data_IF_164424776665
#
_entry.id   IF_164424776665
#
_cell.length_a   1.000
_cell.length_b   1.000
_cell.length_c   1.000
_cell.angle_alpha   90.00
_cell.angle_beta   90.00
_cell.angle_gamma   90.00
#
_symmetry.space_group_name_H-M   'P 1'
#
loop_
_entity.id
_entity.type
_entity.pdbx_description
1 polymer ?
#
# COMPACT_ATOMS: atom_id res chain seq x y z
N UNK A 1 -14.23 -15.53 12.67
CA UNK A 1 -13.73 -15.33 11.05
C UNK A 1 -14.39 -15.24 9.77
N UNK A 2 -14.12 -14.14 8.87
CA UNK A 2 -14.95 -14.17 7.68
C UNK A 2 -14.13 -13.89 6.87
N UNK A 3 -13.91 -14.70 5.44
CA UNK A 3 -12.89 -14.49 4.65
C UNK A 3 -13.29 -13.24 3.54
N UNK A 4 -11.87 -12.33 3.34
CA UNK A 4 -11.78 -11.09 2.60
C UNK A 4 -10.50 -11.42 1.53
N UNK A 5 -11.35 -11.61 0.34
CA UNK A 5 -10.42 -11.20 -0.65
C UNK A 5 -10.00 -9.50 -0.97
N UNK A 6 -8.61 -9.41 -1.41
CA UNK A 6 -7.99 -8.56 -1.14
C UNK A 6 -7.18 -8.04 -2.03
N UNK A 7 -6.59 -6.74 -2.15
CA UNK A 7 -5.80 -6.16 -2.92
C UNK A 7 -4.91 -4.78 -1.76
N UNK A 8 -4.19 -5.19 -1.32
CA UNK A 8 -3.22 -3.95 -0.63
C UNK A 8 -2.20 -2.83 -1.07
N UNK A 9 -2.57 -3.37 -2.30
CA UNK A 9 -1.45 -2.32 -3.11
C UNK A 9 -1.86 -1.38 -4.38
N UNK A 10 -2.55 -0.46 -4.38
CA UNK A 10 -2.97 0.29 -5.63
C UNK A 10 -3.11 1.78 -5.30
N UNK A 11 -2.63 2.52 -6.67
CA UNK A 11 -2.48 3.75 -6.57
C UNK A 11 -3.64 4.86 -7.31
N UNK A 12 -3.70 5.83 -7.06
CA UNK A 12 -5.14 6.69 -7.35
C UNK A 12 -4.03 7.50 -8.85
N UNK A 13 -4.87 8.32 -9.06
CA UNK A 13 -4.51 9.52 -9.83
C UNK A 13 -3.74 10.55 -9.13
N UNK A 14 -3.50 10.79 -7.87
CA UNK A 14 -2.11 11.28 -6.75
C UNK A 14 -1.02 10.71 -7.19
N UNK A 15 -0.64 9.21 -7.02
CA UNK A 15 0.69 9.03 -8.00
C UNK A 15 0.95 9.71 -9.34
N UNK A 16 2.01 10.24 -9.60
CA UNK A 16 2.01 10.27 -10.76
C UNK A 16 2.20 9.13 -12.02
N UNK A 17 2.47 8.01 -11.81
CA UNK A 17 2.68 6.91 -13.18
C UNK A 17 1.13 6.58 -12.72
N UNK A 18 0.60 6.65 -11.81
CA UNK A 18 -1.08 6.12 -12.06
C UNK A 18 -1.66 7.27 -13.37
N UNK A 19 -2.92 6.26 -13.83
CA UNK A 19 -4.31 6.85 -14.50
C UNK A 19 -4.71 7.70 -14.45
N UNK A 20 -5.07 8.93 -14.76
CA UNK A 20 -6.25 10.42 -14.66
C UNK A 20 -7.31 9.63 -14.05
N UNK A 21 -8.01 8.30 -14.65
CA UNK A 21 -8.82 7.67 -14.51
C UNK A 21 -9.20 6.21 -12.81
N UNK A 22 -7.92 6.70 -12.23
CA UNK A 22 -7.85 6.07 -10.93
C UNK A 22 -8.33 7.26 -9.86
N UNK A 23 -9.16 7.38 -9.74
CA UNK A 23 -9.72 8.25 -9.36
C UNK A 23 -10.41 7.25 -7.96
N UNK A 24 -10.68 7.59 -6.69
CA UNK A 24 -11.10 6.79 -5.56
C UNK A 24 -12.31 6.15 -5.73
N UNK A 25 -13.31 6.91 -6.38
CA UNK A 25 -14.79 6.33 -6.74
C UNK A 25 -14.15 5.67 -7.83
N UNK A 26 -13.57 5.51 -8.91
CA UNK A 26 -13.34 4.22 -9.56
C UNK A 26 -12.77 3.00 -9.40
N UNK A 27 -11.57 3.38 -8.55
CA UNK A 27 -10.99 2.12 -7.46
C UNK A 27 -11.84 1.63 -6.70
N UNK A 28 -12.55 2.06 -5.95
CA UNK A 28 -14.06 1.39 -4.88
C UNK A 28 -15.11 0.72 -5.49
N UNK A 29 -15.36 1.38 -7.37
CA UNK A 29 -16.55 0.95 -8.31
C UNK A 29 -16.06 -0.07 -8.85
N UNK A 30 -14.47 -0.47 -8.93
CA UNK A 30 -13.56 -1.79 -9.53
C UNK A 30 -13.61 -2.65 -8.79
N UNK A 31 -13.14 -2.52 -7.23
CA UNK A 31 -12.63 -3.63 -6.63
C UNK A 31 -14.26 -4.23 -6.35
N UNK A 32 -15.50 -3.16 -6.26
CA UNK A 32 -16.55 -3.79 -5.82
C UNK A 32 -16.81 -4.97 -6.92
N UNK A 33 -16.58 -4.33 -8.25
CA UNK A 33 -16.98 -5.03 -9.25
C UNK A 33 -16.20 -6.73 -9.23
N UNK A 34 -15.01 -6.27 -8.84
CA UNK A 34 -14.27 -7.66 -8.71
C UNK A 34 -14.28 -8.67 -7.71
N UNK A 35 -15.53 -8.39 -6.71
CA UNK A 35 -15.64 -8.84 -5.65
C UNK A 35 -14.49 -8.54 -4.21
N UNK A 36 -13.67 -7.69 -4.51
CA UNK A 36 -13.06 -7.65 -3.30
C UNK A 36 -13.38 -7.05 -2.29
N UNK A 37 -13.13 -7.38 -0.81
CA UNK A 37 -13.90 -7.45 0.80
C UNK A 37 -13.06 -6.33 1.00
N UNK A 38 -11.31 -6.15 0.84
CA UNK A 38 -10.82 -5.25 1.39
C UNK A 38 -9.55 -4.55 0.11
N UNK A 39 -9.62 -3.51 0.39
CA UNK A 39 -8.57 -2.82 -0.59
C UNK A 39 -7.89 -1.39 0.00
N UNK A 40 -6.83 -1.46 0.00
CA UNK A 40 -5.76 -0.38 0.04
C UNK A 40 -5.59 0.46 -0.55
N UNK A 41 -5.26 1.84 -0.71
CA UNK A 41 -4.84 2.84 -1.24
C UNK A 41 -3.26 3.18 -1.12
N UNK A 42 -2.18 3.25 -1.91
CA UNK A 42 -0.81 2.88 -1.23
C UNK A 42 -0.40 3.95 -2.25
N UNK A 43 -0.80 5.27 -2.99
CA UNK A 43 -0.07 6.27 -3.64
C UNK A 43 1.26 6.49 -2.98
N UNK A 44 1.95 6.61 -4.01
CA UNK A 44 3.80 7.37 -3.67
C UNK A 44 3.87 8.46 -2.13
N UNK A 45 4.35 8.04 -1.57
CA UNK A 45 5.06 8.81 -0.52
C UNK A 45 3.86 10.52 0.35
N UNK A 46 2.33 10.01 -0.43
CA UNK A 46 1.43 10.66 0.06
C UNK A 46 0.06 9.90 0.71
N UNK A 47 -0.87 10.11 1.44
CA UNK A 47 -2.10 9.58 1.92
C UNK A 47 -3.30 10.58 1.46
N UNK A 48 -3.18 11.52 0.79
CA UNK A 48 -4.49 12.75 0.55
C UNK A 48 -5.43 12.24 0.43
N UNK A 49 -5.32 10.91 -1.07
CA UNK A 49 -6.39 10.50 -1.70
C UNK A 49 -7.42 9.70 -0.90
N UNK A 50 -6.74 9.41 1.12
CA UNK A 50 -7.06 8.19 1.26
C UNK A 50 -8.43 8.69 2.17
N UNK A 51 -8.68 10.13 2.39
CA UNK A 51 -10.16 9.98 2.99
C UNK A 51 -11.48 10.28 1.27
N UNK A 52 -10.85 10.39 0.43
CA UNK A 52 -12.05 10.55 -0.32
C UNK A 52 -11.95 8.99 -0.66
N UNK A 53 -11.43 8.00 -1.07
CA UNK A 53 -11.16 6.68 -0.87
C UNK A 53 -12.24 5.69 0.48
N UNK A 54 -11.53 6.21 1.20
CA UNK A 54 -12.67 5.93 2.22
C UNK A 54 -14.48 5.88 1.87
N UNK A 55 -14.55 7.32 1.39
CA UNK A 55 -15.92 7.56 1.55
C UNK A 55 -16.69 6.77 0.00
N UNK A 56 -15.88 6.87 -1.04
CA UNK A 56 -16.44 5.97 -1.98
C UNK A 56 -15.97 4.21 -1.83
N UNK A 57 -15.05 3.85 -0.89
CA UNK A 57 -15.55 2.86 -0.49
C UNK A 57 -16.66 2.02 0.33
N UNK A 58 -16.94 3.04 1.91
CA UNK A 58 -18.23 2.93 2.17
C UNK A 58 -19.75 2.49 0.90
N UNK A 59 -19.47 3.08 0.47
CA UNK A 59 -20.76 3.51 -0.76
C UNK A 59 -20.69 2.07 -1.63
N UNK A 60 -19.65 1.35 -1.83
CA UNK A 60 -19.68 0.23 -2.52
C UNK A 60 -19.52 -1.00 -1.42
N UNK A 61 -19.46 -1.15 -0.13
CA UNK A 61 -19.39 -1.79 0.54
C UNK A 61 -17.98 -2.60 0.68
N UNK A 62 -16.96 -2.28 0.41
CA UNK A 62 -15.42 -2.05 0.32
C UNK A 62 -14.67 -1.62 1.54
N UNK A 63 -14.30 -2.28 2.48
CA UNK A 63 -13.63 -1.90 3.39
C UNK A 63 -12.40 -1.25 3.33
N UNK A 64 -11.80 -0.16 3.20
CA UNK A 64 -11.07 0.87 3.02
C UNK A 64 -9.57 0.62 4.14
N UNK A 65 -8.41 0.35 3.55
CA UNK A 65 -7.29 0.57 4.25
C UNK A 65 -6.12 1.42 3.68
N UNK A 66 -6.28 2.76 4.23
CA UNK A 66 -5.64 3.85 4.52
C UNK A 66 -3.76 3.21 4.28
N UNK A 67 -3.28 3.69 3.39
CA UNK A 67 -2.07 3.60 3.25
C UNK A 67 -0.85 4.57 2.40
N UNK A 68 0.24 4.09 2.50
CA UNK A 68 1.43 4.60 1.21
C UNK A 68 2.18 3.78 1.37
N UNK A 69 2.56 3.95 -0.41
CA UNK A 69 3.89 2.90 -0.65
C UNK A 69 5.08 4.34 -0.38
N UNK A 70 5.89 4.48 0.37
CA UNK A 70 7.26 4.73 0.91
C UNK A 70 8.29 4.78 0.31
N UNK A 71 8.82 5.27 -0.65
CA UNK A 71 9.79 5.30 -1.04
C UNK A 71 11.04 5.52 -0.19
N UNK A 72 11.93 4.89 0.49
CA UNK A 72 12.85 5.12 1.09
C UNK A 72 14.18 5.33 0.71
N UNK A 73 15.21 6.34 1.69
CA UNK A 73 16.36 6.39 0.62
C UNK A 73 17.60 5.64 0.43
N UNK A 74 16.96 4.32 0.32
CA UNK A 74 17.74 3.32 -0.49
C UNK A 74 16.64 2.96 -1.71
N UNK A 75 15.87 3.66 -1.85
CA UNK A 75 14.98 3.60 -3.35
C UNK A 75 14.54 2.29 -3.23
N UNK A 76 14.20 1.87 -1.76
CA UNK A 76 13.42 0.51 -1.67
C UNK A 76 11.96 0.94 -1.68
N UNK A 77 10.76 0.28 -2.19
CA UNK A 77 9.74 0.59 -1.96
C UNK A 77 8.86 -0.15 -0.85
N UNK A 78 8.10 0.66 0.74
CA UNK A 78 7.71 0.03 1.42
C UNK A 78 6.01 0.15 1.73
N UNK A 79 5.58 -0.82 1.56
CA UNK A 79 3.76 -0.42 1.75
C UNK A 79 3.87 -0.42 3.23
N UNK A 80 2.75 0.90 3.52
CA UNK A 80 2.59 1.34 5.12
C UNK A 80 1.49 1.01 5.20
N UNK A 81 0.59 0.23 6.30
CA UNK A 81 -1.17 0.67 6.08
C UNK A 81 -1.23 0.88 7.84
N UNK A 82 -2.12 1.42 7.86
CA UNK A 82 -2.72 1.63 9.02
C UNK A 82 -4.13 1.97 9.02
N UNK A 83 -4.47 1.66 10.62
CA UNK A 83 -5.72 1.09 10.95
C UNK A 83 -6.83 2.19 10.79
N UNK A 84 -6.09 3.44 10.49
CA UNK A 84 -7.33 4.55 10.57
C UNK A 84 -6.83 5.36 9.79
N UNK A 85 -7.55 6.50 9.03
CA UNK A 85 -7.08 7.89 8.44
C UNK A 85 -6.31 8.84 9.16
N UNK A 86 -6.68 8.84 10.64
CA UNK A 86 -5.74 9.93 11.27
C UNK A 86 -4.30 9.43 11.83
N UNK A 87 -3.80 8.35 11.85
CA UNK A 87 -2.70 7.39 11.93
C UNK A 87 -1.76 7.74 10.23
N UNK A 88 -2.56 7.37 9.36
CA UNK A 88 -1.92 7.48 7.87
C UNK A 88 -1.52 9.00 7.63
N UNK A 89 -2.30 9.95 8.14
CA UNK A 89 -2.30 11.57 7.85
C UNK A 89 -1.05 11.92 8.86
N UNK A 90 -1.23 11.44 10.16
CA UNK A 90 0.18 11.34 11.14
C UNK A 90 1.55 11.09 10.39
N UNK A 91 1.52 9.95 9.82
CA UNK A 91 2.70 9.24 8.95
C UNK A 91 3.02 10.09 7.73
N UNK A 92 1.65 10.33 7.00
CA UNK A 92 2.37 11.54 5.73
C UNK A 92 2.87 13.06 6.22
N UNK A 93 2.46 13.31 7.53
CA UNK A 93 2.96 14.77 7.95
C UNK A 93 4.37 14.82 8.08
N UNK A 94 5.10 13.51 8.55
CA UNK A 94 6.54 13.06 8.64
C UNK A 94 6.97 12.67 7.44
N UNK A 95 6.58 11.66 6.70
CA UNK A 95 7.33 11.54 5.46
C UNK A 95 7.45 13.13 4.45
N UNK A 96 6.29 13.65 4.69
CA UNK A 96 6.65 14.97 4.22
C UNK A 96 7.23 15.94 3.34
N UNK A 97 8.26 16.25 5.25
CA UNK A 97 9.00 16.65 6.14
C UNK A 97 10.19 16.33 5.24
N UNK A 98 10.41 15.10 5.12
CA UNK A 98 11.69 14.58 4.88
C UNK A 98 11.42 13.94 3.04
N UNK A 99 10.63 14.69 2.38
CA UNK A 99 10.52 14.67 0.88
C UNK A 99 11.81 15.32 0.73
N UNK A 100 12.26 15.34 -0.75
CA UNK A 100 12.82 17.07 -1.06
C UNK A 100 12.13 18.27 -1.95
N UNK A 101 11.98 18.45 -1.78
CA UNK A 101 11.22 19.94 -2.19
C UNK A 101 11.62 19.77 -3.77
N UNK A 102 11.12 18.32 -4.34
CA UNK A 102 11.79 19.14 -5.90
C UNK A 102 10.01 19.19 -6.58
N UNK A 103 9.86 20.60 -7.48
CA UNK A 103 8.40 20.76 -8.02
C UNK A 103 8.59 19.28 -8.99
N UNK A 104 7.28 18.94 -9.31
CA UNK A 104 6.49 18.15 -9.96
C UNK A 104 6.63 18.74 -11.55
N UNK A 105 6.78 18.06 -12.41
CA UNK A 105 6.75 18.34 -14.07
C UNK A 105 5.59 17.22 -14.86
N UNK A 106 4.47 18.12 -14.88
CA UNK A 106 3.21 16.54 -15.18
C UNK A 106 3.46 16.51 -16.51
N UNK A 107 4.10 17.13 -17.52
CA UNK A 107 4.61 17.10 -18.81
C UNK A 107 5.73 15.32 -18.91
N UNK A 108 5.83 15.35 -17.74
CA UNK A 108 7.35 14.59 -17.90
C UNK A 108 6.93 12.62 -17.14
N UNK A 109 6.30 13.51 -16.09
CA UNK A 109 5.76 12.57 -14.66
C UNK A 109 4.20 11.92 -14.88
N UNK A 110 3.08 12.95 -15.25
CA UNK A 110 2.48 13.27 -14.66
C UNK A 110 1.30 13.93 -13.96
N UNK A 111 0.12 14.22 -13.55
CA UNK A 111 -0.66 15.03 -12.49
C UNK A 111 0.09 14.03 -11.43
N UNK A 112 -0.82 15.08 -10.47
CA UNK A 112 -0.74 14.74 -9.14
C UNK A 112 -1.81 14.70 -8.46
N UNK A 113 -3.63 14.40 -8.64
CA UNK A 113 -4.07 15.07 -8.67
C UNK A 113 -5.25 14.21 -7.06
N UNK A 114 -5.43 15.71 -6.23
CA UNK A 114 -6.05 15.46 -4.86
C UNK A 114 -7.49 15.25 -5.42
N UNK A 115 -8.53 14.28 -5.19
CA UNK A 115 -9.48 14.34 -4.90
C UNK A 115 -10.90 14.36 -4.46
N UNK A 116 -11.71 14.67 -4.08
CA UNK A 116 -12.97 14.38 -3.31
C UNK A 116 -13.69 13.01 -3.78
N UNK A 117 -14.34 12.67 -2.77
CA UNK A 117 -15.05 11.45 -2.81
C UNK A 117 -16.22 11.68 -4.09
N UNK A 118 -16.77 12.39 -4.00
CA UNK A 118 -17.21 12.56 -6.13
C UNK A 118 -16.87 12.81 -7.10
N UNK A 119 -14.97 12.45 -7.47
CA UNK A 119 -14.41 13.27 -8.40
C UNK A 119 -14.24 14.09 -8.54
N UNK A 120 -14.39 14.71 -7.66
CA UNK A 120 -13.64 16.54 -8.21
C UNK A 120 -12.73 16.95 -7.51
N UNK A 121 -11.74 17.40 -8.55
CA UNK A 121 -9.98 17.82 -7.98
C UNK A 121 -10.14 18.95 -7.48
N UNK A 122 -9.97 18.66 -6.02
CA UNK A 122 -9.78 19.65 -5.11
C UNK A 122 -8.44 20.46 -4.90
N UNK A 123 -7.11 20.15 -5.47
CA UNK A 123 -5.82 20.81 -5.72
C UNK A 123 -4.80 19.28 -6.78
N UNK A 124 -3.52 19.96 -6.45
CA UNK A 124 -2.36 18.98 -7.18
C UNK A 124 -1.74 18.94 -5.84
N UNK A 125 -1.07 17.91 -6.13
CA UNK A 125 0.45 18.06 -5.00
C UNK A 125 1.61 18.14 -5.78
N UNK A 126 1.90 19.94 -5.53
CA UNK A 126 3.13 20.06 -6.08
C UNK A 126 4.29 19.88 -6.04
N UNK A 127 4.83 18.85 -4.92
CA UNK A 127 6.44 18.32 -5.21
C UNK A 127 6.29 16.87 -5.65
N UNK A 128 6.82 16.48 -6.53
CA UNK A 128 7.20 14.94 -7.17
C UNK A 128 7.02 13.93 -6.09
N UNK A 129 6.14 13.19 -5.96
CA UNK A 129 5.87 12.15 -5.23
C UNK A 129 7.02 11.07 -5.51
N UNK A 130 7.20 10.58 -6.95
CA UNK A 130 7.86 9.85 -6.56
C UNK A 130 9.78 9.71 -6.15
N UNK A 131 10.13 10.99 -5.62
CA UNK A 131 11.46 11.25 -5.10
C UNK A 131 11.49 10.06 -3.80
N UNK A 132 12.52 9.59 -3.26
CA UNK A 132 13.14 9.29 -2.44
C UNK A 132 13.03 10.08 -1.01
N UNK A 133 12.48 9.76 0.11
CA UNK A 133 12.27 10.27 1.46
C UNK A 133 13.70 10.25 1.71
N UNK A 134 13.98 11.04 2.84
CA UNK A 134 15.31 10.92 3.53
C UNK A 134 14.85 10.42 4.97
N UNK A 135 14.96 8.99 5.06
CA UNK A 135 14.23 8.12 5.74
C UNK A 135 14.62 6.75 5.58
N UNK A 136 15.69 5.83 6.29
CA UNK A 136 16.18 4.04 6.14
C UNK A 136 14.71 3.29 6.23
N UNK A 137 14.90 2.14 5.37
CA UNK A 137 14.32 1.01 5.18
C UNK A 137 13.94 0.65 6.75
N UNK A 138 14.65 0.36 7.41
CA UNK A 138 14.56 0.10 8.55
C UNK A 138 13.96 1.21 9.83
N UNK A 139 14.27 2.70 9.36
CA UNK A 139 13.58 3.89 10.31
C UNK A 139 11.72 4.18 9.88
N UNK A 140 11.49 3.81 8.48
CA UNK A 140 10.54 3.77 8.10
C UNK A 140 9.38 2.87 8.53
N UNK A 141 10.07 1.48 8.35
CA UNK A 141 9.61 0.61 9.05
C UNK A 141 8.99 0.93 10.75
N UNK A 142 9.83 1.53 11.38
CA UNK A 142 9.66 1.74 13.04
C UNK A 142 8.70 3.01 12.74
N UNK A 143 8.88 3.79 12.22
CA UNK A 143 7.92 5.16 12.36
C UNK A 143 6.16 4.51 12.03
N UNK A 144 6.53 3.45 10.72
CA UNK A 144 5.08 3.37 10.54
C UNK A 144 3.91 2.79 11.66
N UNK A 145 5.24 1.44 12.10
CA UNK A 145 5.13 0.86 13.46
C UNK A 145 4.54 2.12 14.76
N UNK A 146 4.95 3.05 14.78
CA UNK A 146 4.74 3.64 15.96
C UNK A 146 3.44 4.72 15.51
N UNK A 147 3.02 4.74 14.56
CA UNK A 147 1.46 5.24 14.57
C UNK A 147 0.83 3.89 14.12
N UNK A 148 1.25 2.56 14.83
CA UNK A 148 -0.30 2.05 14.83
C UNK A 148 -0.22 1.44 13.21
N UNK A 149 0.73 1.04 12.63
CA UNK A 149 0.65 0.61 11.19
C UNK A 149 1.70 -0.62 11.14
N UNK A 150 1.12 -1.26 10.16
CA UNK A 150 2.57 -2.56 9.30
C UNK A 150 2.80 -1.86 8.44
N UNK A 151 4.04 -2.44 8.34
CA UNK A 151 5.10 -1.91 7.22
C UNK A 151 5.86 -3.22 6.57
N UNK A 152 5.33 -3.74 5.01
CA UNK A 152 6.59 -4.58 4.95
C UNK A 152 6.91 -4.09 3.22
N UNK A 153 8.02 -5.05 2.79
CA UNK A 153 8.90 -4.49 1.77
C UNK A 153 8.05 -4.73 0.13
N UNK A 154 7.60 -3.66 -0.69
CA UNK A 154 6.61 -4.18 -1.60
C UNK A 154 7.65 -5.21 -2.68
N UNK A 155 6.50 -5.45 -3.79
CA UNK A 155 7.27 -6.25 -4.86
C UNK A 155 8.93 -6.42 -5.21
N UNK A 156 8.95 -7.90 -4.14
CA UNK A 156 10.59 -7.58 -3.51
C UNK A 156 10.65 -8.82 -5.30
N UNK A 157 9.77 -9.40 -5.74
CA UNK A 157 10.14 -9.80 -6.99
C UNK A 157 10.37 -8.65 -8.48
N UNK A 158 10.27 -7.93 -8.29
CA UNK A 158 11.00 -6.55 -9.42
C UNK A 158 12.15 -6.25 -9.38
N UNK A 159 12.20 -5.74 -10.93
CA UNK A 159 14.07 -5.60 -10.89
C UNK A 159 14.02 -4.15 -10.02
N UNK A 160 13.35 -3.11 -10.19
CA UNK A 160 12.69 -1.60 -9.45
C UNK A 160 12.32 -1.78 -8.77
N UNK A 161 13.05 -0.73 -7.32
CA UNK A 161 12.75 -0.72 -6.29
C UNK A 161 12.25 -1.58 -5.30
N UNK A 162 12.38 -2.66 -5.74
CA UNK A 162 12.13 -4.33 -4.61
C UNK A 162 13.74 -4.05 -3.74
N UNK A 163 13.16 -4.67 -2.82
CA UNK A 163 14.22 -4.75 -1.63
C UNK A 163 15.62 -5.55 -2.35
N UNK A 164 15.31 -6.93 -2.46
CA UNK A 164 16.27 -7.92 -3.37
C UNK A 164 16.65 -7.10 -4.40
N UNK A 165 16.25 -6.12 -5.20
CA UNK A 165 16.74 -6.11 -6.34
C UNK A 165 18.04 -4.57 -5.86
N UNK A 166 17.73 -3.85 -4.94
CA UNK A 166 18.19 -2.84 -4.59
C UNK A 166 19.40 -3.04 -3.11
N UNK A 167 19.39 -4.11 -2.91
CA UNK A 167 19.87 -4.67 -1.81
C UNK A 167 20.75 -5.67 -1.84
N UNK A 168 20.34 -6.73 -3.23
CA UNK A 168 20.74 -7.68 -3.56
C UNK A 168 20.75 -9.10 -2.31
N UNK A 169 19.68 -8.88 -1.61
CA UNK A 169 18.99 -9.58 -0.79
C UNK A 169 18.29 -9.44 -0.53
N UNK A 170 17.15 -9.98 0.93
CA UNK A 170 16.32 -9.79 1.85
C UNK A 170 16.75 -10.20 3.38
N UNK A 171 17.00 -8.85 3.77
CA UNK A 171 17.64 -8.92 5.04
C UNK A 171 16.73 -10.04 6.30
N UNK A 172 17.49 -11.18 6.77
CA UNK A 172 16.86 -11.75 8.16
C UNK A 172 16.45 -10.95 9.18
N UNK A 173 15.35 -11.17 9.63
CA UNK A 173 14.72 -10.76 11.12
C UNK A 173 14.00 -9.39 11.21
N UNK A 174 14.23 -8.55 9.74
CA UNK A 174 13.69 -7.34 9.67
C UNK A 174 12.39 -6.93 9.28
N UNK A 175 11.56 -8.08 8.91
CA UNK A 175 10.26 -7.34 8.39
C UNK A 175 9.47 -9.38 8.72
N UNK A 176 8.15 -9.00 9.03
CA UNK A 176 7.16 -10.07 9.17
C UNK A 176 6.14 -10.33 8.34
N UNK A 177 6.28 -9.44 6.97
CA UNK A 177 5.71 -9.87 5.74
C UNK A 177 6.19 -9.49 4.54
N UNK A 178 6.12 -9.68 3.33
CA UNK A 178 6.59 -9.02 2.13
C UNK A 178 5.46 -9.19 1.22
N UNK A 179 5.59 -8.41 0.04
CA UNK A 179 4.93 -8.42 -1.31
C UNK A 179 5.47 -9.07 -2.15
N UNK A 180 4.53 -9.95 -3.23
CA UNK A 180 5.08 -9.79 -5.04
C UNK A 180 3.89 -9.89 -5.27
N UNK A 181 4.50 -9.15 -6.58
CA UNK A 181 3.73 -8.68 -8.45
C UNK A 181 3.40 -10.01 -8.50
N UNK A 182 4.14 -11.11 -8.34
CA UNK A 182 3.47 -12.01 -9.24
C UNK A 182 3.61 -13.96 -8.24
N UNK A 183 2.05 -13.67 -7.77
CA UNK A 183 2.02 -15.25 -7.32
C UNK A 183 3.33 -16.09 -7.68
N UNK A 184 2.73 -16.51 -8.96
CA UNK A 184 3.89 -18.09 -9.34
C UNK A 184 5.17 -17.50 -9.15
N UNK A 185 5.91 -16.59 -8.71
CA UNK A 185 7.14 -16.38 -8.82
C UNK A 185 7.58 -17.09 -7.09
N UNK A 186 6.59 -17.06 -6.28
CA UNK A 186 6.41 -17.14 -4.87
C UNK A 186 7.63 -18.39 -4.12
N UNK A 187 7.47 -19.70 -5.10
CA UNK A 187 8.52 -21.06 -5.01
C UNK A 187 9.72 -20.66 -5.21
N UNK A 188 9.92 -19.90 -6.50
CA UNK A 188 11.60 -19.45 -6.94
C UNK A 188 11.99 -18.94 -5.54
N UNK A 189 11.23 -17.28 -4.83
CA UNK A 189 11.87 -16.72 -4.33
C UNK A 189 11.68 -17.59 -2.90
N UNK A 190 11.01 -18.32 -2.02
CA UNK A 190 11.31 -19.37 -1.23
C UNK A 190 12.53 -20.01 -1.02
N UNK A 191 12.64 -20.19 -2.44
CA UNK A 191 13.89 -21.39 -2.82
C UNK A 191 15.31 -20.65 -2.59
N UNK A 192 15.25 -19.17 -2.73
CA UNK A 192 15.96 -18.57 -3.14
C UNK A 192 16.32 -18.12 -1.40
N UNK A 193 15.34 -17.62 -1.03
CA UNK A 193 15.77 -16.57 0.25
C UNK A 193 14.77 -17.51 1.55
N UNK A 194 15.06 -18.83 1.81
CA UNK A 194 14.58 -19.38 2.92
C UNK A 194 13.68 -19.30 3.73
N UNK A 195 14.45 -18.12 4.35
CA UNK A 195 13.65 -17.30 5.90
C UNK A 195 12.34 -16.65 5.62
N UNK A 196 12.76 -16.47 4.13
CA UNK A 196 10.79 -15.88 3.74
C UNK A 196 9.82 -16.55 4.06
N UNK A 197 10.31 -17.76 4.04
CA UNK A 197 9.23 -18.90 3.90
C UNK A 197 8.56 -18.75 5.04
N UNK A 198 8.85 -18.18 6.03
CA UNK A 198 7.98 -18.11 7.39
C UNK A 198 7.51 -16.84 7.75
N UNK A 199 7.34 -16.10 6.83
CA UNK A 199 6.79 -14.78 6.98
C UNK A 199 5.24 -14.90 6.19
N UNK A 200 5.02 -13.64 6.48
CA UNK A 200 3.12 -13.66 5.65
C UNK A 200 3.66 -13.20 4.46
N UNK A 201 3.13 -13.72 3.43
CA UNK A 201 3.41 -13.66 2.20
C UNK A 201 1.93 -12.60 1.67
N UNK A 202 2.13 -11.58 0.69
CA UNK A 202 0.95 -10.96 0.32
C UNK A 202 1.27 -10.36 -1.36
N UNK A 203 -0.30 -10.87 -2.17
CA UNK A 203 0.07 -10.99 -3.24
C UNK A 203 -1.28 -9.48 -3.63
N UNK A 204 -0.55 -8.67 -4.54
CA UNK A 204 -1.19 -7.58 -4.68
C UNK A 204 -0.71 -6.79 -5.93
N UNK A 205 -1.75 -6.12 -6.29
CA UNK A 205 -1.54 -6.17 -7.89
C UNK A 205 -0.40 -4.71 -8.18
N UNK A 206 -0.01 -3.91 -7.29
CA UNK A 206 0.54 -2.42 -7.73
C UNK A 206 -0.21 -1.59 -8.43
N UNK A 207 -1.85 -2.06 -9.07
CA UNK A 207 -2.00 -0.94 -10.20
C UNK A 207 -1.90 0.21 -10.33
N UNK A 208 -2.10 0.93 -11.18
CA UNK A 208 -2.23 1.72 -11.58
C UNK A 208 -2.99 2.21 -12.96
N UNK A 209 -3.65 0.98 -13.16
CA UNK A 209 -4.93 1.06 -14.26
C UNK A 209 -6.10 0.40 -13.66
N UNK A 210 -7.08 0.51 -13.72
CA UNK A 210 -8.42 0.34 -13.23
C UNK A 210 -8.47 -1.30 -13.60
N UNK A 211 -8.06 -1.47 -14.80
CA UNK A 211 -7.82 -3.23 -15.12
C UNK A 211 -7.22 -4.11 -14.06
N UNK A 212 -5.93 -3.33 -14.19
CA UNK A 212 -4.96 -4.34 -13.21
C UNK A 212 -5.18 -4.52 -11.59
N UNK A 213 -5.93 -3.65 -10.94
CA UNK A 213 -7.05 -4.38 -9.71
C UNK A 213 -6.78 -5.73 -10.17
N UNK A 214 -6.74 -6.65 -8.71
CA UNK A 214 -6.44 -7.67 -8.15
C UNK A 214 -8.06 -8.24 -8.71
N UNK A 215 -8.12 -9.34 -9.54
CA UNK A 215 -9.03 -10.69 -9.31
C UNK A 215 -9.04 -11.25 -7.82
N UNK A 216 -9.79 -11.68 -7.47
CA UNK A 216 -10.33 -12.52 -6.09
C UNK A 216 -9.31 -13.50 -5.99
N UNK A 217 -8.58 -13.66 -5.61
CA UNK A 217 -7.96 -14.79 -5.89
C UNK A 217 -7.14 -14.63 -4.24
N UNK A 218 -6.24 -13.87 -3.49
CA UNK A 218 -5.88 -13.81 -2.50
C UNK A 218 -6.48 -13.22 -1.42
N UNK A 219 -7.02 -14.12 -0.72
CA UNK A 219 -7.50 -13.79 0.91
C UNK A 219 -6.91 -13.56 2.26
N UNK A 220 -7.20 -12.61 3.12
CA UNK A 220 -7.42 -12.87 4.71
C UNK A 220 -8.32 -14.02 5.39
N UNK A 221 -7.99 -14.68 6.47
CA UNK A 221 -9.30 -14.69 7.26
C UNK A 221 -9.19 -13.94 8.38
N UNK A 222 -10.33 -13.26 8.20
CA UNK A 222 -9.38 -11.70 9.67
C UNK A 222 -11.29 -11.42 10.68
N UNK A 223 -11.04 -11.16 11.70
CA UNK A 223 -12.12 -11.05 12.75
C UNK A 223 -12.60 -9.43 13.15
N UNK A 224 -13.58 -9.70 13.51
CA UNK A 224 -13.80 -8.06 13.71
C UNK A 224 -15.35 -7.89 12.90
N UNK A 225 -16.25 -7.22 13.80
CA UNK A 225 -17.87 -7.11 13.68
C UNK A 225 -18.29 -5.52 12.76
N UNK A 226 -16.98 -4.99 12.59
CA UNK A 226 -16.94 -3.52 12.15
C UNK A 226 -15.74 -3.51 10.96
N UNK A 227 -16.09 -2.75 9.89
CA UNK A 227 -14.60 -2.00 9.25
C UNK A 227 -13.23 -1.91 10.13
N UNK A 228 -13.79 -0.94 11.17
CA UNK A 228 -12.58 -0.59 12.15
C UNK A 228 -11.73 -1.76 12.74
N UNK A 229 -12.62 -2.85 13.07
CA UNK A 229 -12.15 -4.24 13.94
C UNK A 229 -11.10 -4.85 13.04
N UNK A 230 -12.15 -5.01 11.80
CA UNK A 230 -11.20 -5.74 10.49
C UNK A 230 -9.94 -4.99 10.02
N UNK A 231 -9.88 -4.07 10.29
CA UNK A 231 -8.24 -3.43 9.61
C UNK A 231 -7.67 -3.31 10.57
N UNK A 232 -8.11 -3.24 12.04
CA UNK A 232 -7.09 -3.78 13.32
C UNK A 232 -6.67 -5.05 13.08
N UNK A 233 -7.69 -5.80 12.99
CA UNK A 233 -7.32 -7.39 12.62
C UNK A 233 -6.12 -7.76 11.36
N UNK A 234 -6.22 -6.88 10.50
CA UNK A 234 -5.75 -6.99 9.12
C UNK A 234 -4.40 -6.22 9.43
N UNK A 235 -3.98 -5.90 10.17
CA UNK A 235 -2.79 -5.15 10.60
C UNK A 235 -2.61 -6.01 11.46
N UNK A 236 -2.89 -6.21 12.68
CA UNK A 236 -2.19 -7.43 13.58
C UNK A 236 -1.63 -8.88 13.36
N UNK A 237 -2.66 -9.39 12.09
CA UNK A 237 -2.05 -10.24 11.31
C UNK A 237 -0.85 -10.45 9.98
N UNK A 238 -0.66 -9.28 9.44
CA UNK A 238 0.23 -8.36 9.26
C UNK A 238 1.87 -8.38 9.94
N UNK A 239 1.80 -8.09 11.37
CA UNK A 239 2.70 -8.00 12.33
C UNK A 239 2.98 -8.99 12.87
N UNK A 240 2.19 -9.98 13.18
CA UNK A 240 2.97 -11.31 13.83
C UNK A 240 2.49 -12.29 13.45
N UNK A 241 1.80 -12.26 11.49
CA UNK A 241 1.57 -13.68 10.89
C UNK A 241 0.31 -14.42 11.65
N UNK A 242 -0.08 -15.51 11.04
CA UNK A 242 -1.42 -16.12 11.32
C UNK A 242 -1.40 -17.06 13.21
N UNK A 243 -0.60 -16.66 13.66
CA UNK A 243 -0.42 -17.03 15.20
C UNK A 243 -0.85 -16.18 16.27
N UNK A 244 -1.36 -14.96 15.81
CA UNK A 244 -2.19 -14.33 16.51
C UNK A 244 -3.14 -14.38 17.29
N UNK A 245 -4.07 -14.91 16.77
CA UNK A 245 -5.70 -15.69 16.54
C UNK A 245 -5.40 -17.18 17.60
N UNK A 246 -4.81 -17.33 18.22
CA UNK A 246 -5.02 -18.72 19.30
C UNK A 246 -4.62 -18.07 20.98
#
# INVERSE_FOLDING_TARGET
MSRYFYDLHVHSCLSPCGDDDMTPANIAGMASLKGLGIVALTDHNSAKNCPAFFTACERCGIIPVAGMELTTSEDVHLVCLFPDLSSAAEFEREIARRRPPVRNRPEIFGRQLIMDAEDGITGEEENLLLNAADITLECGKALCESFGGAAYPAHIDRESNGIIAVLGDFPPDTHYAYELADKDSAEEYAARFPHIANLQKIVSSDAHYLWNISEPESFFELEGDSADAVRRSLISHILHGAEAGR
#
